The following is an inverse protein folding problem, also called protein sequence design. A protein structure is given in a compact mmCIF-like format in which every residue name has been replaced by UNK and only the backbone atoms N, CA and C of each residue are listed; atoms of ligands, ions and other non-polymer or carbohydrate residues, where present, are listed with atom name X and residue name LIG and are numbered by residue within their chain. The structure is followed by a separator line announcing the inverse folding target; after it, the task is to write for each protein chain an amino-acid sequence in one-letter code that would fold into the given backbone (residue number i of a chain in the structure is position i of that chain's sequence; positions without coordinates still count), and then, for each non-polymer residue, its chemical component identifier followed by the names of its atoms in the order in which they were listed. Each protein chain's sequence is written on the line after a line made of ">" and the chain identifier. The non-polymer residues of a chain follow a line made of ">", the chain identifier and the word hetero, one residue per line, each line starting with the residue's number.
data_IF_272759309874
#
_entry.id   IF_272759309874
#
_cell.length_a   1.000
_cell.length_b   1.000
_cell.length_c   1.000
_cell.angle_alpha   90.00
_cell.angle_beta   90.00
_cell.angle_gamma   90.00
#
_symmetry.space_group_name_H-M   'P 1'
#
loop_
_entity.id
_entity.type
_entity.pdbx_description
1 polymer ?
#
# COMPACT_ATOMS: atom_id res chain seq x y z
N UNK A 1 8.94 53.57 -11.34
CA UNK A 1 9.76 52.99 -10.65
C UNK A 1 9.46 52.29 -9.36
N UNK A 2 8.79 51.35 -9.78
CA UNK A 2 9.25 49.70 -9.18
C UNK A 2 9.63 49.26 -7.83
N UNK A 3 8.66 48.17 -6.97
CA UNK A 3 9.05 47.84 -6.42
C UNK A 3 7.71 46.58 -6.45
N UNK A 4 7.50 45.58 -7.00
CA UNK A 4 6.97 44.58 -7.34
C UNK A 4 7.74 43.34 -7.12
N UNK A 5 9.18 42.85 -7.24
CA UNK A 5 9.87 41.67 -7.30
C UNK A 5 9.92 40.57 -5.77
N UNK A 6 8.86 41.21 -4.75
CA UNK A 6 9.25 40.50 -3.43
C UNK A 6 8.26 39.18 -2.95
N UNK A 7 7.51 38.72 -3.93
CA UNK A 7 6.81 37.61 -4.23
C UNK A 7 6.24 36.26 -5.42
N UNK A 8 7.55 36.42 -6.25
CA UNK A 8 7.41 34.93 -6.71
C UNK A 8 7.77 34.07 -5.79
N UNK A 9 6.63 32.97 -6.00
CA UNK A 9 6.48 31.95 -5.20
C UNK A 9 7.79 31.15 -5.30
N UNK A 10 8.76 30.71 -4.43
CA UNK A 10 9.78 29.86 -4.42
C UNK A 10 9.67 28.76 -5.96
N UNK A 11 10.02 28.65 -7.51
CA UNK A 11 9.62 28.10 -8.16
C UNK A 11 10.52 26.92 -7.95
N UNK A 12 9.29 25.40 -8.38
CA UNK A 12 10.17 24.11 -7.63
C UNK A 12 10.88 23.85 -8.30
N UNK A 13 11.69 22.94 -7.97
CA UNK A 13 13.27 22.56 -8.54
C UNK A 13 12.43 21.30 -9.54
N UNK A 14 11.84 21.17 -10.76
CA UNK A 14 11.67 20.38 -11.73
C UNK A 14 12.95 19.09 -11.74
N UNK A 15 13.10 18.21 -10.55
CA UNK A 15 13.84 17.24 -10.39
C UNK A 15 13.40 16.06 -10.66
N UNK A 16 12.41 15.68 -10.62
CA UNK A 16 11.67 14.40 -10.99
C UNK A 16 11.68 14.01 -12.16
N UNK A 17 12.11 12.63 -12.55
CA UNK A 17 12.12 12.06 -13.53
C UNK A 17 11.22 10.83 -13.47
N UNK A 18 11.16 10.41 -14.51
CA UNK A 18 10.32 9.44 -14.74
C UNK A 18 10.71 7.97 -13.50
N UNK A 19 11.94 7.53 -13.10
CA UNK A 19 12.26 6.39 -12.84
C UNK A 19 11.72 6.77 -11.02
N UNK A 20 12.20 8.15 -10.58
CA UNK A 20 11.87 8.42 -9.40
C UNK A 20 10.00 8.99 -9.17
N UNK A 21 9.68 8.99 -9.55
CA UNK A 21 8.34 9.10 -10.08
C UNK A 21 7.31 7.75 -10.12
N UNK A 22 8.02 6.49 -10.69
CA UNK A 22 7.67 4.98 -10.68
C UNK A 22 8.39 4.48 -9.18
N UNK A 23 9.29 5.13 -8.50
CA UNK A 23 9.71 4.50 -7.22
C UNK A 23 9.12 5.41 -6.24
N UNK A 24 8.48 6.83 -6.53
CA UNK A 24 7.30 7.13 -5.35
C UNK A 24 5.81 6.32 -5.53
N UNK A 25 5.45 5.89 -6.68
CA UNK A 25 3.92 5.15 -6.55
C UNK A 25 4.42 4.09 -6.21
N UNK A 26 5.49 3.12 -6.56
CA UNK A 26 5.92 2.23 -5.85
C UNK A 26 6.26 1.72 -4.38
N UNK A 27 6.49 3.08 -4.05
CA UNK A 27 6.84 3.11 -2.60
C UNK A 27 5.86 3.81 -1.85
N UNK A 28 4.64 4.42 -2.09
CA UNK A 28 3.53 4.58 -1.60
C UNK A 28 2.45 3.79 -1.74
N UNK A 29 2.50 3.10 -2.66
CA UNK A 29 1.11 1.66 -2.62
C UNK A 29 1.91 0.92 -1.97
N UNK A 30 3.07 -0.05 -1.93
CA UNK A 30 3.61 -0.70 -1.75
C UNK A 30 3.70 -0.93 -0.14
N UNK A 31 2.21 -1.36 0.59
CA UNK A 31 2.67 -1.37 1.72
C UNK A 31 2.06 -2.52 2.89
N UNK A 32 1.83 -2.74 3.93
CA UNK A 32 1.61 -3.64 4.81
C UNK A 32 -0.26 -4.26 4.13
N UNK A 33 -0.93 -3.78 3.06
CA UNK A 33 -1.77 -4.20 2.45
C UNK A 33 -1.63 -5.48 1.25
N UNK A 34 -0.45 -5.56 0.77
CA UNK A 34 0.32 -6.66 0.35
C UNK A 34 0.33 -8.28 1.62
N UNK A 35 0.20 -7.79 2.49
CA UNK A 35 0.42 -9.09 3.61
C UNK A 35 -0.68 -9.30 4.13
N UNK A 36 -1.53 -7.94 4.51
CA UNK A 36 -2.85 -7.87 5.45
C UNK A 36 -4.05 -8.41 4.76
N UNK A 37 -4.28 -8.33 3.63
CA UNK A 37 -5.14 -8.24 2.47
C UNK A 37 -5.77 -9.77 2.02
N UNK A 38 -4.47 -10.80 1.53
CA UNK A 38 -4.75 -11.68 0.57
C UNK A 38 -5.87 -12.73 1.57
N UNK A 39 -5.91 -12.87 2.99
CA UNK A 39 -6.80 -13.73 3.59
C UNK A 39 -8.32 -12.95 3.85
N UNK A 40 -8.39 -11.84 3.85
CA UNK A 40 -9.79 -10.81 3.57
C UNK A 40 -10.36 -11.29 2.53
N UNK A 41 -9.65 -10.85 0.96
CA UNK A 41 -9.97 -10.93 -0.18
C UNK A 41 -10.13 -12.70 -0.14
N UNK A 42 -9.54 -13.26 0.04
CA UNK A 42 -9.95 -14.56 -0.26
C UNK A 42 -11.16 -15.23 0.68
N UNK A 43 -11.85 -14.70 1.75
CA UNK A 43 -12.84 -15.16 2.80
C UNK A 43 -13.76 -14.76 2.30
N UNK A 44 -13.72 -13.13 1.66
CA UNK A 44 -14.85 -13.11 0.72
C UNK A 44 -15.13 -13.37 -0.57
N UNK A 45 -13.78 -13.54 -1.05
CA UNK A 45 -14.20 -14.90 -2.70
C UNK A 45 -14.45 -15.84 -2.90
N UNK A 46 -14.70 -16.45 -1.42
CA UNK A 46 -14.87 -18.58 -0.99
C UNK A 46 -13.65 -19.14 -1.60
N UNK A 47 -13.10 -18.81 -3.06
CA UNK A 47 -12.07 -19.68 -3.64
C UNK A 47 -11.45 -18.99 -4.15
N UNK A 48 -10.11 -19.45 -4.56
CA UNK A 48 -8.68 -18.73 -5.00
C UNK A 48 -8.71 -18.01 -6.46
N UNK A 49 -9.50 -19.11 -7.31
CA UNK A 49 -9.68 -18.36 -8.73
C UNK A 49 -10.32 -16.82 -8.41
N UNK A 50 -11.41 -16.84 -7.88
CA UNK A 50 -12.63 -15.48 -7.66
C UNK A 50 -11.34 -14.49 -6.80
N UNK A 51 -10.50 -15.20 -5.43
CA UNK A 51 -9.39 -13.86 -5.01
C UNK A 51 -8.44 -13.66 -5.73
N UNK A 52 -7.82 -14.10 -6.76
CA UNK A 52 -6.94 -13.75 -7.93
C UNK A 52 -7.70 -12.59 -8.96
N UNK A 53 -9.32 -13.40 -9.36
CA UNK A 53 -9.28 -12.58 -10.24
C UNK A 53 -9.76 -10.82 -9.40
N UNK A 54 -10.08 -10.67 -7.89
CA UNK A 54 -10.52 -9.49 -7.31
C UNK A 54 -9.13 -8.45 -7.43
N UNK A 55 -7.71 -9.34 -7.55
CA UNK A 55 -6.65 -8.75 -7.32
C UNK A 55 -6.44 -7.98 -8.92
N UNK A 56 -6.81 -8.36 -9.87
CA UNK A 56 -6.71 -8.48 -11.49
C UNK A 56 -7.66 -7.41 -11.39
N UNK A 57 -8.75 -7.01 -11.15
CA UNK A 57 -10.44 -5.99 -11.26
C UNK A 57 -9.81 -4.95 -10.56
N UNK A 58 -8.77 -5.09 -9.27
CA UNK A 58 -8.61 -3.90 -8.27
C UNK A 58 -7.60 -3.35 -8.75
N UNK A 59 -6.63 -3.50 -9.47
CA UNK A 59 -6.20 -3.26 -10.52
C UNK A 59 -5.81 -2.46 -11.71
N UNK A 60 -7.25 -3.10 -12.56
CA UNK A 60 -8.08 -2.23 -13.51
C UNK A 60 -8.77 -1.10 -12.86
N UNK A 61 -9.22 -1.56 -11.80
CA UNK A 61 -9.86 -0.06 -11.05
C UNK A 61 -9.35 1.26 -10.78
N UNK A 62 -8.06 0.40 -10.48
CA UNK A 62 -7.04 1.33 -9.39
C UNK A 62 -6.63 2.78 -10.52
N UNK A 63 -6.30 1.64 -12.09
CA UNK A 63 -5.83 2.34 -12.89
C UNK A 63 -6.39 3.35 -13.61
N UNK A 64 -7.43 3.24 -13.96
CA UNK A 64 -9.07 3.56 -14.30
C UNK A 64 -9.19 4.96 -13.35
N UNK A 65 -9.07 4.91 -12.01
CA UNK A 65 -9.23 6.08 -11.24
C UNK A 65 -7.37 6.86 -11.19
N UNK A 66 -6.58 6.36 -11.41
CA UNK A 66 -5.05 6.62 -11.65
C UNK A 66 -4.86 7.56 -12.84
N UNK A 67 -5.59 7.19 -14.10
CA UNK A 67 -5.76 7.85 -15.37
C UNK A 67 -6.42 8.97 -15.49
N UNK A 68 -7.82 9.03 -14.24
CA UNK A 68 -8.55 10.19 -14.23
C UNK A 68 -7.82 10.98 -13.85
N UNK A 69 -7.49 10.94 -12.74
CA UNK A 69 -6.77 11.63 -11.62
C UNK A 69 -5.18 12.33 -12.15
N UNK A 70 -4.42 11.63 -13.19
CA UNK A 70 -3.11 12.12 -14.20
C UNK A 70 -3.82 13.67 -14.77
N UNK A 71 -4.82 13.36 -15.70
CA UNK A 71 -5.43 14.39 -16.43
C UNK A 71 -5.55 15.70 -15.44
N UNK A 72 -6.57 15.17 -14.17
CA UNK A 72 -6.22 16.56 -13.02
C UNK A 72 -4.91 17.32 -12.87
N UNK A 73 -3.92 15.99 -12.28
CA UNK A 73 -2.79 16.54 -12.28
C UNK A 73 -1.95 17.55 -13.43
N UNK A 74 -2.19 16.71 -14.73
CA UNK A 74 -1.85 17.84 -15.88
C UNK A 74 -2.36 19.21 -16.16
N UNK A 75 -3.46 19.40 -16.02
CA UNK A 75 -4.03 20.27 -16.29
C UNK A 75 -3.88 21.32 -15.41
N UNK A 76 -3.98 20.59 -13.90
CA UNK A 76 -3.44 21.44 -12.80
C UNK A 76 -2.08 21.30 -12.18
N UNK A 77 -0.80 21.69 -12.63
CA UNK A 77 0.36 20.87 -11.99
C UNK A 77 0.96 21.76 -11.16
N UNK A 78 -0.02 21.80 -9.63
CA UNK A 78 0.46 22.29 -8.86
C UNK A 78 0.41 21.38 -7.36
N UNK A 79 1.62 22.14 -6.75
CA UNK A 79 1.41 20.80 -5.46
C UNK A 79 0.51 21.05 -4.38
N UNK A 80 0.01 20.07 -4.28
CA UNK A 80 -1.33 19.76 -3.18
C UNK A 80 -2.23 18.46 -3.71
N UNK A 81 -2.41 18.02 -5.03
CA UNK A 81 -2.61 17.50 -5.32
C UNK A 81 -4.46 17.14 -5.38
N UNK A 82 -5.07 16.14 -4.88
CA UNK A 82 -6.39 16.06 -4.90
C UNK A 82 -7.28 17.31 -4.39
N UNK A 83 -6.69 17.48 -3.08
CA UNK A 83 -7.35 18.82 -2.59
C UNK A 83 -7.26 20.24 -2.95
N UNK A 84 -6.73 20.38 -4.22
CA UNK A 84 -6.18 21.43 -5.17
C UNK A 84 -6.84 21.08 -6.70
N UNK A 85 -7.09 20.44 -6.84
CA UNK A 85 -8.02 19.19 -7.63
C UNK A 85 -9.91 20.50 -7.63
N UNK A 86 -9.76 19.73 -6.24
CA UNK A 86 -11.09 20.09 -5.42
C UNK A 86 -11.26 21.43 -5.30
N UNK A 87 -10.28 22.33 -5.26
CA UNK A 87 -10.79 23.46 -5.08
C UNK A 87 -10.88 23.77 -6.03
N UNK A 88 -10.04 23.57 -7.14
CA UNK A 88 -10.10 25.00 -8.66
C UNK A 88 -11.66 24.04 -9.52
N UNK A 89 -12.15 22.92 -8.85
CA UNK A 89 -12.94 22.20 -9.70
C UNK A 89 -14.20 22.79 -9.39
N UNK A 90 -14.66 22.27 -7.67
CA UNK A 90 -15.91 22.42 -7.37
C UNK A 90 -15.69 23.34 -5.70
N UNK A 91 -14.68 24.98 -5.55
CA UNK A 91 -14.60 25.43 -4.86
C UNK A 91 -13.95 25.37 -3.63
N UNK A 92 -13.66 26.25 -2.34
CA UNK A 92 -13.15 25.91 -1.28
C UNK A 92 -14.10 24.97 -0.64
N UNK A 93 -15.27 25.08 -0.60
CA UNK A 93 -16.39 24.24 0.50
C UNK A 93 -15.72 22.99 0.33
N UNK A 94 -15.64 22.27 -0.74
CA UNK A 94 -15.63 20.66 -1.38
C UNK A 94 -14.18 20.44 -0.68
N UNK A 95 -13.19 20.79 -1.47
CA UNK A 95 -12.19 21.01 -0.78
C UNK A 95 -11.59 20.59 0.75
N UNK A 96 -12.51 21.59 1.28
CA UNK A 96 -12.22 21.79 3.27
C UNK A 96 -13.16 20.63 3.08
N UNK A 97 -14.15 20.03 2.83
CA UNK A 97 -14.89 18.54 3.47
C UNK A 97 -13.91 17.55 2.90
N UNK A 98 -12.83 17.64 2.15
CA UNK A 98 -12.31 16.80 1.62
C UNK A 98 -10.87 16.43 2.63
N UNK A 99 -10.65 17.87 3.26
CA UNK A 99 -9.46 17.87 4.29
C UNK A 99 -9.80 17.49 5.59
N UNK A 100 -10.74 17.83 5.94
CA UNK A 100 -11.17 17.50 7.14
C UNK A 100 -11.45 16.05 7.19
N UNK A 101 -12.30 15.07 6.01
CA UNK A 101 -12.24 13.77 5.88
C UNK A 101 -10.86 13.06 5.85
N UNK A 102 -10.07 13.73 5.40
CA UNK A 102 -8.16 13.19 5.42
C UNK A 102 -8.05 13.60 6.91
N UNK A 103 -7.92 14.42 7.76
CA UNK A 103 -7.91 14.65 8.89
C UNK A 103 -8.27 13.87 10.00
N UNK A 104 -9.61 13.78 9.89
CA UNK A 104 -10.70 13.22 11.00
C UNK A 104 -10.95 11.85 10.78
N UNK A 105 -11.12 11.67 9.92
CA UNK A 105 -11.41 10.57 9.50
C UNK A 105 -10.09 9.44 8.67
N UNK A 106 -9.57 9.79 7.37
CA UNK A 106 -8.88 8.81 6.85
C UNK A 106 -7.30 8.65 7.72
N UNK A 107 -6.70 9.58 7.95
CA UNK A 107 -5.38 9.68 8.32
C UNK A 107 -5.47 8.71 9.78
N UNK A 108 -5.92 9.34 10.48
CA UNK A 108 -5.76 8.49 11.82
C UNK A 108 -6.55 6.97 11.72
N UNK A 109 -7.38 6.97 10.51
CA UNK A 109 -7.94 5.19 10.44
C UNK A 109 -6.66 4.82 9.76
N UNK A 110 -5.89 4.97 9.19
CA UNK A 110 -4.85 4.62 8.24
C UNK A 110 -3.24 4.32 9.38
N UNK A 111 -3.67 5.13 10.13
CA UNK A 111 -2.45 4.78 10.86
C UNK A 111 -2.61 4.15 11.40
N UNK A 112 -3.88 3.84 12.51
CA UNK A 112 -4.46 3.18 13.29
C UNK A 112 -4.61 1.42 12.84
N UNK A 113 -4.96 1.29 11.65
CA UNK A 113 -4.80 0.21 10.85
C UNK A 113 -3.57 -0.42 11.02
N UNK A 114 -2.79 0.42 10.71
CA UNK A 114 -1.11 -0.19 10.18
C UNK A 114 -0.52 -0.86 11.11
N UNK A 115 -0.40 0.11 12.41
CA UNK A 115 -0.12 0.23 13.77
C UNK A 115 -0.71 -0.98 14.44
N UNK A 116 -2.10 -1.54 14.21
CA UNK A 116 -2.23 -2.66 14.65
C UNK A 116 -1.99 -4.11 13.98
N UNK A 117 -1.73 -4.03 12.55
CA UNK A 117 -0.94 -4.95 12.01
C UNK A 117 0.23 -4.93 12.38
N UNK A 118 1.26 -4.06 12.43
CA UNK A 118 2.54 -4.03 12.69
C UNK A 118 2.68 -4.65 14.12
N UNK A 119 1.85 -4.30 15.07
CA UNK A 119 1.63 -4.60 16.28
C UNK A 119 1.33 -6.20 16.89
N UNK A 120 0.19 -6.78 15.53
CA UNK A 120 -0.18 -8.33 15.64
C UNK A 120 1.55 -8.77 15.24
N UNK A 121 2.49 -8.23 14.36
CA UNK A 121 3.34 -9.53 13.74
C UNK A 121 4.54 -9.43 14.47
N UNK A 122 4.52 -7.98 15.37
CA UNK A 122 5.39 -7.97 16.62
C UNK A 122 5.28 -8.98 17.44
N UNK A 123 3.98 -8.77 17.77
CA UNK A 123 3.54 -9.83 19.18
C UNK A 123 3.89 -11.23 18.66
N UNK A 124 3.69 -11.89 17.59
CA UNK A 124 3.80 -13.01 17.04
C UNK A 124 5.12 -12.81 16.90
N UNK A 125 5.92 -12.54 15.87
CA UNK A 125 7.26 -12.69 16.16
C UNK A 125 7.95 -13.09 17.42
N UNK A 126 7.90 -12.21 18.70
CA UNK A 126 8.50 -12.20 19.58
C UNK A 126 8.28 -12.97 21.09
N UNK A 127 7.12 -13.75 20.19
CA UNK A 127 5.82 -14.70 21.39
C UNK A 127 5.54 -13.58 22.73
N UNK A 128 5.01 -12.55 22.10
CA UNK A 128 3.97 -11.35 22.85
C UNK A 128 2.67 -12.03 23.25
N UNK A 129 2.24 -11.93 24.50
CA UNK A 129 0.73 -12.21 24.71
C UNK A 129 -0.55 -11.14 23.65
N UNK A 130 -1.25 -11.29 23.09
CA UNK A 130 -2.32 -10.38 22.59
C UNK A 130 -3.02 -9.05 23.47
N UNK A 131 -2.63 -9.42 24.62
CA UNK A 131 -2.84 -7.88 25.60
C UNK A 131 -1.88 -7.03 25.45
N UNK A 132 -0.92 -7.05 24.88
CA UNK A 132 0.12 -6.12 24.58
C UNK A 132 -0.09 -5.05 23.38
N UNK A 133 -1.11 -5.63 22.50
CA UNK A 133 -1.20 -5.36 21.35
C UNK A 133 -1.59 -3.59 21.16
N UNK A 134 -2.40 -3.40 22.05
CA UNK A 134 -2.31 -1.74 22.51
C UNK A 134 -1.44 -0.77 22.12
N UNK A 135 -0.35 -1.85 23.45
CA UNK A 135 0.28 -1.04 23.89
C UNK A 135 1.56 -0.62 22.53
N UNK A 136 2.48 -2.12 22.19
CA UNK A 136 2.92 -1.72 21.36
C UNK A 136 2.38 -1.26 20.13
N UNK A 137 1.31 -1.47 19.48
CA UNK A 137 0.97 -0.19 18.36
C UNK A 137 1.03 1.28 19.04
N UNK A 138 0.66 1.66 20.27
CA UNK A 138 1.01 3.32 20.91
C UNK A 138 1.99 3.63 20.83
N UNK A 139 3.09 2.24 21.08
CA UNK A 139 4.70 2.92 21.08
C UNK A 139 5.31 2.97 19.54
N UNK A 140 5.05 2.45 18.78
CA UNK A 140 5.38 2.38 17.66
C UNK A 140 4.69 3.81 16.78
N UNK A 141 3.25 3.97 16.88
CA UNK A 141 2.68 5.65 16.94
C UNK A 141 3.61 6.60 17.65
N UNK A 142 3.61 6.66 18.76
CA UNK A 142 4.37 7.41 19.08
C UNK A 142 6.16 7.51 18.80
N UNK A 143 6.74 6.61 18.35
CA UNK A 143 8.15 6.28 17.71
C UNK A 143 8.33 6.82 16.56
N UNK A 144 7.08 6.66 15.52
CA UNK A 144 7.07 7.48 14.41
C UNK A 144 6.83 8.36 14.18
N UNK A 145 5.68 8.94 15.38
CA UNK A 145 5.77 10.55 15.68
C UNK A 145 6.92 11.30 16.27
N UNK A 146 7.81 10.90 17.01
CA UNK A 146 8.95 11.16 17.25
C UNK A 146 10.09 11.34 16.12
N UNK A 147 9.75 10.60 15.39
CA UNK A 147 11.33 10.54 13.99
C UNK A 147 10.59 11.68 12.90
N UNK A 148 9.54 11.89 13.12
CA UNK A 148 8.99 13.15 12.15
C UNK A 148 8.72 14.24 12.94
N UNK A 149 8.91 13.99 14.10
CA UNK A 149 9.20 15.70 14.77
C UNK A 149 10.43 15.82 15.11
N UNK A 150 11.63 15.03 14.97
CA UNK A 150 12.78 15.47 15.02
C UNK A 150 13.32 15.97 13.30
N UNK A 151 12.86 15.33 12.16
CA UNK A 151 13.11 16.47 11.51
C UNK A 151 13.12 15.79 9.78
N UNK A 152 12.82 16.21 8.99
CA UNK A 152 12.10 15.25 7.35
C UNK A 152 13.46 14.53 7.37
N UNK A 153 14.75 14.23 7.37
CA UNK A 153 15.87 14.09 6.92
C UNK A 153 15.94 12.38 7.62
N UNK A 154 15.81 12.53 8.76
CA UNK A 154 15.49 11.18 9.48
C UNK A 154 14.56 10.28 9.30
N UNK A 155 13.20 10.96 9.19
CA UNK A 155 12.24 10.69 8.47
C UNK A 155 12.21 10.31 7.13
N UNK A 156 12.86 10.93 6.08
CA UNK A 156 13.37 10.35 4.75
C UNK A 156 14.07 9.09 5.00
N UNK A 157 15.49 8.98 5.81
CA UNK A 157 16.00 7.66 5.92
C UNK A 157 15.50 6.82 6.51
N UNK A 158 14.66 6.17 7.19
CA UNK A 158 13.56 5.65 7.91
C UNK A 158 13.03 5.01 6.50
N UNK A 159 12.16 6.13 6.30
CA UNK A 159 11.33 5.70 4.86
C UNK A 159 12.21 4.59 3.83
N UNK A 160 13.18 5.33 3.78
CA UNK A 160 13.97 3.84 2.97
C UNK A 160 14.41 2.78 3.11
N UNK A 161 14.73 2.91 4.76
CA UNK A 161 14.99 1.27 5.30
C UNK A 161 14.50 0.30 5.15
N UNK A 162 12.75 1.36 5.56
CA UNK A 162 11.51 0.64 6.10
C UNK A 162 10.73 -0.40 4.43
N UNK A 163 11.09 0.55 3.39
CA UNK A 163 11.04 0.09 1.66
C UNK A 163 11.87 -0.65 1.23
N UNK A 164 13.07 -0.88 1.76
CA UNK A 164 14.00 -1.85 1.62
C UNK A 164 13.81 -3.37 2.28
N UNK A 165 13.61 -2.82 3.59
CA UNK A 165 12.95 -4.02 4.27
C UNK A 165 11.93 -4.71 3.67
N UNK A 166 10.89 -4.01 3.37
CA UNK A 166 9.58 -4.80 2.69
C UNK A 166 9.61 -5.34 1.53
N UNK A 167 11.06 -5.15 0.67
CA UNK A 167 10.94 -6.32 -0.55
C UNK A 167 11.65 -7.28 -0.26
N UNK A 168 12.92 -7.28 0.84
CA UNK A 168 13.27 -8.42 0.83
C UNK A 168 11.93 -9.89 0.68
N UNK A 169 11.17 -9.69 2.26
CA UNK A 169 10.26 -10.48 2.32
C UNK A 169 9.23 -11.06 1.20
N UNK A 170 9.05 -10.13 -0.30
CA UNK A 170 8.30 -10.10 -1.27
C UNK A 170 8.76 -10.86 -1.82
N UNK A 171 10.16 -10.30 -2.42
CA UNK A 171 11.39 -11.09 -3.16
C UNK A 171 11.40 -12.55 -2.65
N UNK A 172 11.90 -13.16 -1.37
CA UNK A 172 11.66 -14.35 -0.77
C UNK A 172 10.69 -15.03 -1.15
N UNK A 173 9.83 -15.13 -0.38
CA UNK A 173 8.62 -15.50 -0.60
C UNK A 173 7.77 -15.81 -2.12
N UNK A 174 8.34 -14.92 -2.98
CA UNK A 174 8.00 -14.64 -4.65
C UNK A 174 9.20 -16.27 -5.02
N UNK A 175 10.44 -15.77 -4.40
CA UNK A 175 11.06 -17.20 -4.97
C UNK A 175 11.31 -18.62 -4.48
N UNK A 176 10.67 -18.56 -2.68
CA UNK A 176 10.69 -19.83 -2.38
C UNK A 176 9.44 -20.58 -2.78
N UNK A 177 8.55 -19.67 -2.32
CA UNK A 177 7.11 -19.70 -2.75
C UNK A 177 6.71 -20.57 -3.61
N UNK A 178 7.08 -19.75 -5.21
CA UNK A 178 6.94 -20.55 -6.20
C UNK A 178 7.98 -21.96 -6.37
N UNK A 179 9.08 -22.25 -5.87
CA UNK A 179 10.33 -23.01 -5.89
C UNK A 179 10.05 -24.37 -4.86
N UNK A 180 9.15 -24.02 -3.84
CA UNK A 180 9.05 -25.59 -2.93
C UNK A 180 7.72 -25.53 -3.07
N UNK A 181 6.68 -25.11 -3.66
CA UNK A 181 5.25 -24.89 -3.62
C UNK A 181 4.99 -26.20 -4.86
N UNK A 182 4.44 -27.03 -4.46
CA UNK A 182 3.89 -28.41 -5.05
C UNK A 182 2.81 -28.28 -5.27
N UNK A 183 1.85 -27.19 -5.14
CA UNK A 183 0.76 -27.26 -5.49
C UNK A 183 -0.49 -26.59 -6.62
N UNK A 184 -1.46 -27.07 -6.55
CA UNK A 184 -2.61 -26.33 -7.34
C UNK A 184 -3.13 -25.22 -6.88
N UNK A 185 -2.88 -24.11 -7.56
CA UNK A 185 -3.56 -22.55 -7.06
C UNK A 185 -4.91 -22.40 -7.33
N UNK A 186 -5.39 -22.77 -8.56
CA UNK A 186 -6.59 -22.04 -9.19
C UNK A 186 -7.58 -23.45 -8.70
N UNK A 187 -8.95 -23.26 -8.83
CA UNK A 187 -10.05 -23.70 -8.17
C UNK A 187 -10.27 -24.50 -6.78
N UNK A 188 -9.11 -23.48 -5.87
CA UNK A 188 -9.25 -24.22 -4.48
C UNK A 188 -10.07 -23.40 -3.39
N UNK A 189 -11.50 -24.20 -3.21
CA UNK A 189 -12.54 -23.71 -2.52
C UNK A 189 -11.91 -23.86 -0.71
N UNK A 190 -12.51 -22.63 -0.24
CA UNK A 190 -11.93 -22.65 1.08
C UNK A 190 -12.65 -23.30 2.64
N UNK A 191 -13.45 -24.10 1.60
CA UNK A 191 -14.27 -25.23 1.97
C UNK A 191 -15.28 -24.91 2.56
N UNK A 192 -16.02 -23.15 2.93
CA UNK A 192 -17.35 -22.38 3.42
C UNK A 192 -17.59 -21.46 2.21
N UNK A 193 -18.53 -21.37 2.85
CA UNK A 193 -19.11 -20.05 1.91
C UNK A 193 -18.67 -18.73 2.23
N UNK A 194 -18.74 -18.33 0.79
CA UNK A 194 -17.68 -16.51 0.73
C UNK A 194 -18.96 -15.99 1.49
N UNK A 195 -17.62 -15.17 2.68
CA UNK A 195 -18.05 -15.17 3.67
C UNK A 195 -19.14 -13.32 3.29
N UNK A 196 -18.72 -13.00 2.24
CA UNK A 196 -19.49 -11.37 1.30
C UNK A 196 -19.58 -11.71 -0.23
N UNK A 197 -19.98 -10.40 -0.68
CA UNK A 197 -20.15 -10.53 -2.08
C UNK A 197 -18.87 -10.56 -2.84
N UNK A 198 -18.63 -10.94 -4.22
CA UNK A 198 -17.50 -10.44 -4.63
C UNK A 198 -16.59 -8.97 -4.88
N UNK A 199 -17.50 -8.11 -4.83
CA UNK A 199 -17.44 -6.74 -4.83
C UNK A 199 -16.66 -6.44 -3.44
N UNK A 200 -17.14 -7.09 -2.70
CA UNK A 200 -16.33 -6.96 -0.83
C UNK A 200 -14.87 -7.33 -1.25
N UNK A 201 -14.60 -8.23 -1.59
CA UNK A 201 -13.24 -8.93 -1.99
C UNK A 201 -12.76 -7.79 -3.02
N UNK A 202 -13.27 -7.29 -3.89
CA UNK A 202 -12.73 -6.36 -4.90
C UNK A 202 -12.03 -5.29 -4.35
N UNK A 203 -13.10 -4.29 -3.22
CA UNK A 203 -13.06 -3.62 -2.30
C UNK A 203 -11.73 -3.71 -1.68
N UNK A 204 -11.70 -4.63 -0.83
CA UNK A 204 -10.62 -5.35 -0.42
C UNK A 204 -9.15 -5.22 -0.86
N UNK A 205 -9.35 -5.21 -2.01
CA UNK A 205 -7.70 -5.27 -2.96
C UNK A 205 -7.76 -3.98 -2.95
N UNK A 206 -8.37 -3.15 -3.20
CA UNK A 206 -8.62 -1.62 -3.20
C UNK A 206 -8.01 -0.76 -2.14
N UNK A 207 -7.67 -1.20 -1.36
CA UNK A 207 -7.23 -0.70 -0.03
C UNK A 207 -5.50 -1.38 -0.39
N UNK A 208 -5.43 -2.12 -0.91
CA UNK A 208 -3.84 -2.95 -1.13
C UNK A 208 -3.25 -1.46 -2.27
N UNK A 209 -4.08 -1.18 -3.17
CA UNK A 209 -3.65 -0.72 -4.36
C UNK A 209 -3.18 0.84 -3.89
N UNK A 210 -3.74 1.14 -2.58
CA UNK A 210 -3.86 3.21 -2.47
C UNK A 210 -2.55 3.60 -2.25
N UNK A 211 -2.61 4.58 -2.59
CA UNK A 211 -1.56 5.56 -2.44
C UNK A 211 -0.77 6.23 -3.54
N UNK A 212 -1.51 5.44 -5.00
CA UNK A 212 -1.15 5.99 -6.35
C UNK A 212 -1.87 7.58 -6.09
N UNK A 213 -2.46 8.09 -5.70
CA UNK A 213 -2.84 9.33 -5.67
C UNK A 213 -1.62 10.40 -5.67
N UNK A 214 -0.83 10.24 -4.59
CA UNK A 214 0.07 10.66 -3.88
C UNK A 214 0.94 10.97 -4.78
N UNK A 215 1.22 10.60 -5.73
CA UNK A 215 2.13 10.60 -6.68
C UNK A 215 2.34 12.40 -7.46
N UNK A 216 0.79 12.46 -7.67
CA UNK A 216 0.40 13.73 -8.42
C UNK A 216 0.63 14.77 -7.18
N UNK A 217 0.51 14.90 -5.85
CA UNK A 217 0.99 15.68 -5.13
C UNK A 217 2.58 16.85 -5.39
N UNK A 218 3.33 15.47 -5.78
CA UNK A 218 4.57 16.06 -6.54
C UNK A 218 4.93 16.44 -7.94
N UNK A 219 3.96 16.61 -8.51
CA UNK A 219 3.61 16.83 -10.13
C UNK A 219 4.24 17.67 -10.73
N UNK A 220 4.34 19.65 -9.67
CA UNK A 220 5.00 20.44 -9.85
C UNK A 220 6.81 20.83 -9.68
N UNK A 221 6.91 19.02 -9.35
CA UNK A 221 8.57 19.21 -9.68
C UNK A 221 8.99 18.23 -10.29
N UNK A 222 8.31 17.62 -11.55
CA UNK A 222 8.28 16.67 -12.53
C UNK A 222 9.20 17.72 -13.52
N UNK A 223 9.93 17.34 -14.22
CA UNK A 223 10.14 17.33 -15.37
C UNK A 223 9.37 17.62 -16.90
N UNK A 224 8.40 16.33 -16.81
CA UNK A 224 7.35 16.73 -17.61
C UNK A 224 6.26 15.85 -16.95
N UNK A 225 5.57 16.35 -16.75
CA UNK A 225 4.79 15.77 -15.60
C UNK A 225 3.51 15.56 -16.32
N UNK A 226 3.50 16.04 -18.09
CA UNK A 226 2.07 15.63 -18.82
C UNK A 226 2.45 14.22 -19.36
N UNK A 227 4.13 13.82 -19.37
CA UNK A 227 4.14 12.00 -19.48
C UNK A 227 4.60 11.80 -18.69
N UNK A 228 5.44 11.98 -17.52
CA UNK A 228 5.59 11.16 -16.46
C UNK A 228 4.96 10.60 -15.55
N UNK A 229 3.94 11.42 -15.35
CA UNK A 229 2.64 11.32 -13.66
C UNK A 229 1.96 10.11 -14.69
N UNK A 230 1.32 9.70 -15.74
CA UNK A 230 0.52 8.62 -16.11
C UNK A 230 1.49 7.78 -16.30
N UNK A 231 2.90 7.63 -16.94
CA UNK A 231 3.46 6.50 -17.04
C UNK A 231 4.05 5.90 -15.87
N UNK A 232 4.30 6.90 -14.55
CA UNK A 232 4.69 6.38 -13.60
C UNK A 232 3.11 5.84 -12.93
N UNK A 233 1.84 6.22 -12.78
CA UNK A 233 1.08 5.68 -12.32
C UNK A 233 0.48 3.89 -12.68
N UNK A 234 0.52 4.20 -14.13
CA UNK A 234 0.09 2.98 -14.97
C UNK A 234 1.56 1.94 -14.59
N UNK A 235 2.72 2.57 -14.82
CA UNK A 235 3.80 1.27 -15.14
C UNK A 235 4.09 0.70 -13.44
N UNK A 236 3.84 1.61 -12.73
CA UNK A 236 3.57 1.49 -11.19
C UNK A 236 2.99 0.62 -10.69
N UNK A 237 1.23 0.57 -11.12
CA UNK A 237 0.10 -0.23 -10.73
C UNK A 237 0.35 -1.36 -11.73
N UNK A 238 0.75 -1.30 -12.54
CA UNK A 238 0.84 -3.09 -13.50
C UNK A 238 1.95 -3.57 -12.84
N UNK A 239 3.08 -3.02 -12.49
CA UNK A 239 4.25 -3.80 -11.76
C UNK A 239 3.53 -4.23 -10.38
N UNK A 240 2.98 -3.28 -9.49
CA UNK A 240 2.11 -3.79 -8.14
C UNK A 240 1.15 -4.76 -8.43
N UNK A 241 0.57 -4.66 -9.36
CA UNK A 241 -0.55 -6.38 -9.70
C UNK A 241 0.50 -7.70 -9.68
N UNK A 242 1.33 -7.38 -10.60
CA UNK A 242 1.99 -9.03 -10.42
C UNK A 242 2.65 -8.86 -9.75
N UNK A 243 3.33 -8.11 -8.77
CA UNK A 243 3.88 -8.53 -7.29
C UNK A 243 2.68 -9.20 -6.38
N UNK A 244 1.77 -8.21 -6.05
CA UNK A 244 0.32 -9.15 -5.46
C UNK A 244 -0.16 -10.73 -5.96
N UNK A 245 -0.48 -10.12 -7.46
CA UNK A 245 -0.28 -11.76 -7.79
C UNK A 245 0.54 -12.64 -7.10
N UNK A 246 1.90 -12.34 -7.33
CA UNK A 246 3.09 -13.48 -6.94
C UNK A 246 2.94 -13.93 -5.67
N UNK A 247 2.94 -12.66 -4.90
CA UNK A 247 2.19 -13.06 -3.51
C UNK A 247 1.26 -13.73 -3.28
N UNK A 248 -0.08 -13.78 -3.36
CA UNK A 248 -1.04 -14.26 -3.05
C UNK A 248 -1.18 -16.47 -3.70
N UNK A 249 0.07 -16.13 -5.28
CA UNK A 249 0.35 -17.23 -5.01
C UNK A 249 1.15 -18.17 -4.70
N UNK A 250 2.46 -17.16 -4.06
CA UNK A 250 2.73 -18.04 -3.22
C UNK A 250 2.84 -18.25 -1.57
N UNK A 251 1.55 -17.54 -0.73
CA UNK A 251 1.11 -18.25 0.13
C UNK A 251 0.17 -19.24 -0.42
N UNK A 252 -0.68 -19.60 -1.43
CA UNK A 252 -1.19 -20.68 -1.72
C UNK A 252 -0.83 -21.63 -1.77
N UNK A 253 0.22 -21.95 -2.18
CA UNK A 253 1.71 -22.70 -2.65
C UNK A 253 1.48 -23.59 -1.29
N UNK A 254 1.45 -22.57 0.08
CA UNK A 254 1.86 -23.26 1.66
C UNK A 254 1.18 -23.42 2.32
N UNK A 255 0.13 -22.37 2.17
CA UNK A 255 -0.91 -22.70 3.16
C UNK A 255 -2.55 -23.00 1.94
N UNK A 256 -3.61 -23.39 2.78
CA UNK A 256 -4.80 -23.70 2.05
C UNK A 256 -5.37 -22.63 2.15
N UNK A 257 -6.55 -21.96 1.67
CA UNK A 257 -7.61 -21.31 1.33
C UNK A 257 -8.19 -21.15 3.09
N UNK A 258 -8.68 -22.52 3.84
CA UNK A 258 -9.10 -22.30 4.58
C UNK A 258 -8.20 -22.18 5.89
N UNK A 259 -7.36 -22.34 5.46
CA UNK A 259 -5.86 -22.20 6.67
C UNK A 259 -5.15 -20.57 6.51
N UNK A 260 -5.35 -19.83 5.31
CA UNK A 260 -4.65 -18.67 5.49
C UNK A 260 -6.41 -17.59 5.65
N UNK A 261 -7.58 -18.52 5.39
CA UNK A 261 -8.30 -17.24 6.41
C UNK A 261 -7.94 -17.73 7.47
N UNK A 262 -8.53 -18.72 8.33
CA UNK A 262 -8.02 -18.95 9.53
C UNK A 262 -7.14 -18.29 10.28
N UNK A 263 -6.02 -17.88 9.72
CA UNK A 263 -5.05 -17.45 10.09
C UNK A 263 -4.95 -15.72 9.97
N UNK A 264 -5.85 -15.28 9.12
CA UNK A 264 -6.00 -13.94 9.08
C UNK A 264 -4.79 -12.96 8.83
N UNK A 265 -4.50 -12.06 9.45
CA UNK A 265 -3.27 -10.91 8.72
C UNK A 265 -2.26 -11.80 9.72
N UNK A 266 -2.28 -12.67 10.28
CA UNK A 266 -0.60 -13.30 11.00
C UNK A 266 -0.27 -14.62 9.46
N UNK A 267 -1.24 -14.65 8.72
CA UNK A 267 -1.04 -15.61 7.58
C UNK A 267 0.32 -15.75 6.90
N UNK A 268 0.74 -14.60 6.29
CA UNK A 268 2.11 -14.21 5.69
C UNK A 268 2.95 -14.59 6.42
N UNK A 269 3.02 -13.87 7.78
CA UNK A 269 4.37 -14.38 8.58
C UNK A 269 4.38 -16.02 8.92
N UNK A 270 3.37 -16.53 9.44
CA UNK A 270 3.12 -17.74 9.27
C UNK A 270 3.65 -18.80 8.39
N UNK A 271 3.27 -18.14 6.77
CA UNK A 271 4.02 -18.80 5.36
C UNK A 271 5.11 -19.16 5.92
N UNK A 272 5.73 -17.42 5.82
CA UNK A 272 7.22 -17.42 6.27
C UNK A 272 7.77 -18.47 7.27
N UNK A 273 7.48 -18.56 8.24
CA UNK A 273 7.70 -19.56 9.12
C UNK A 273 7.71 -20.73 8.95
N UNK A 274 6.90 -21.19 8.11
CA UNK A 274 6.51 -22.18 7.25
C UNK A 274 7.80 -22.87 6.03
N UNK A 275 8.09 -21.94 5.67
CA UNK A 275 8.91 -21.90 4.23
C UNK A 275 10.40 -21.87 5.07
N UNK A 276 10.64 -20.91 6.04
CA UNK A 276 12.13 -20.74 6.35
C UNK A 276 12.19 -20.82 7.54
N UNK A 277 11.05 -22.15 8.88
CA UNK A 277 11.75 -22.34 9.91
C UNK A 277 11.19 -20.83 10.93
N UNK A 278 11.44 -20.99 11.98
CA UNK A 278 10.64 -20.07 12.95
C UNK A 278 11.64 -18.88 12.83
N UNK A 279 12.92 -18.93 13.01
CA UNK A 279 13.51 -17.77 13.14
C UNK A 279 14.06 -17.48 12.12
N UNK A 280 14.16 -17.96 10.59
CA UNK A 280 14.29 -17.36 9.40
C UNK A 280 12.97 -17.09 9.03
N UNK A 281 11.55 -17.69 9.39
CA UNK A 281 10.40 -16.54 8.79
C UNK A 281 10.23 -15.70 9.20
N UNK A 282 11.01 -15.34 11.00
CA UNK A 282 10.68 -14.12 11.57
C UNK A 282 11.68 -13.18 10.68
N UNK A 283 12.34 -13.34 10.62
CA UNK A 283 13.55 -12.32 10.44
C UNK A 283 12.80 -11.94 8.81
N UNK A 284 12.65 -12.57 8.24
CA UNK A 284 11.36 -12.18 6.49
C UNK A 284 10.29 -11.58 7.01
N UNK A 285 9.52 -11.84 8.24
CA UNK A 285 7.75 -11.50 8.16
C UNK A 285 8.07 -9.79 9.16
N UNK A 286 8.99 -9.22 9.05
CA UNK A 286 10.09 -7.88 9.78
C UNK A 286 9.55 -6.78 8.39
#
# INVERSE_FOLDING_TARGET
>A
MTNDETNRPAELKKDIGLVSALAIVVGMVLGAGAFMKPPAVMAAAGDSTWALAAWVIGAVFSMAGGLTLCELGVLYPRTGGVYVYLEEIYGSKVAYLYGWMLTFIFGPATIGALAGYFSSVFCLLFGIPDHYLPVIGLAVMAFVLFVNSVGVKQAGYLQVLATFCKLIPIVLLAVFGLWKGNGHVLNLSTGVAASATFSVAVIATLFAYDGWAQVASVAGEMKNPGKILPRAVVGGLIFLSVVYIVINVALLMVLSPSEMVALGHDASAIDAQKLFGLYGGNLISV
#
